data_IF_062383997854
#
_entry.id   IF_062383997854
#
_cell.length_a   1.000
_cell.length_b   1.000
_cell.length_c   1.000
_cell.angle_alpha   90.00
_cell.angle_beta   90.00
_cell.angle_gamma   90.00
#
_symmetry.space_group_name_H-M   'P 1'
#
loop_
_entity.id
_entity.type
_entity.pdbx_description
1 polymer ?
#
# COMPACT_ATOMS: atom_id res chain seq x y z
N UNK A 1 -25.63 -26.65 -40.40
CA UNK A 1 -24.65 -26.73 -39.60
C UNK A 1 -25.04 -25.56 -38.11
N UNK A 2 -25.68 -25.99 -37.40
CA UNK A 2 -26.02 -25.06 -36.31
C UNK A 2 -25.11 -24.68 -35.14
N UNK A 3 -24.61 -23.76 -34.95
CA UNK A 3 -23.55 -23.37 -34.30
C UNK A 3 -24.07 -23.07 -32.95
N UNK A 4 -23.56 -23.85 -31.74
CA UNK A 4 -24.23 -23.23 -30.20
C UNK A 4 -23.78 -22.19 -29.84
N UNK A 5 -24.68 -21.52 -29.43
CA UNK A 5 -25.08 -20.43 -28.80
C UNK A 5 -23.69 -20.07 -27.77
N UNK A 6 -22.69 -19.16 -28.16
CA UNK A 6 -21.48 -18.98 -26.61
C UNK A 6 -21.97 -18.22 -25.52
N UNK A 7 -22.16 -19.37 -24.81
CA UNK A 7 -22.69 -18.99 -23.39
C UNK A 7 -21.53 -18.08 -22.98
N UNK A 8 -21.95 -16.69 -22.03
CA UNK A 8 -21.40 -15.63 -21.53
C UNK A 8 -20.75 -16.74 -20.21
N UNK A 9 -19.15 -16.18 -20.71
CA UNK A 9 -18.27 -16.94 -19.12
C UNK A 9 -18.94 -16.37 -17.74
N UNK A 10 -19.59 -16.39 -17.05
CA UNK A 10 -19.89 -16.91 -16.02
C UNK A 10 -18.71 -15.50 -15.42
N UNK A 11 -17.49 -16.57 -15.07
CA UNK A 11 -16.26 -16.34 -14.46
C UNK A 11 -15.31 -14.46 -14.98
N UNK A 12 -16.25 -13.89 -16.16
CA UNK A 12 -15.52 -12.93 -16.64
C UNK A 12 -16.10 -11.35 -15.54
N UNK A 13 -17.17 -11.38 -15.09
CA UNK A 13 -17.48 -10.34 -14.23
C UNK A 13 -16.86 -10.39 -12.93
N UNK A 14 -16.70 -11.32 -12.35
CA UNK A 14 -15.94 -11.26 -11.06
C UNK A 14 -14.40 -11.28 -11.09
N UNK A 15 -13.67 -11.59 -12.19
CA UNK A 15 -12.32 -10.89 -12.23
C UNK A 15 -12.28 -9.50 -12.74
N UNK A 16 -13.10 -8.39 -13.55
CA UNK A 16 -13.23 -7.22 -13.49
C UNK A 16 -13.42 -6.42 -12.76
N UNK A 17 -14.40 -7.16 -11.62
CA UNK A 17 -14.66 -6.51 -10.21
C UNK A 17 -13.59 -6.38 -9.46
N UNK A 18 -12.86 -7.76 -9.64
CA UNK A 18 -11.46 -8.02 -8.37
C UNK A 18 -10.07 -6.74 -9.19
N UNK A 19 -10.32 -6.91 -10.26
CA UNK A 19 -9.39 -5.56 -10.74
C UNK A 19 -9.73 -4.22 -10.22
N UNK A 20 -10.63 -4.24 -10.65
CA UNK A 20 -11.32 -2.46 -10.49
C UNK A 20 -11.23 -2.35 -8.39
N UNK A 21 -11.73 -3.37 -8.06
CA UNK A 21 -11.30 -3.23 -6.33
C UNK A 21 -9.90 -3.39 -6.20
N UNK A 22 -9.04 -3.96 -6.67
CA UNK A 22 -7.55 -3.96 -6.76
C UNK A 22 -6.63 -2.42 -7.11
N UNK A 23 -6.95 -2.15 -8.49
CA UNK A 23 -6.03 -0.75 -8.80
C UNK A 23 -6.84 0.14 -8.00
N UNK A 24 -8.31 0.18 -7.73
CA UNK A 24 -8.74 1.14 -6.54
C UNK A 24 -8.06 1.31 -5.58
N UNK A 25 -8.09 0.12 -4.39
CA UNK A 25 -6.91 0.35 -2.84
C UNK A 25 -5.39 0.75 -3.58
N UNK A 26 -4.73 -0.21 -4.75
CA UNK A 26 -3.52 0.73 -5.27
C UNK A 26 -3.53 2.13 -5.55
N UNK A 27 -4.18 2.63 -5.62
CA UNK A 27 -4.24 3.97 -6.47
C UNK A 27 -4.18 4.91 -4.70
N UNK A 28 -5.36 4.41 -4.14
CA UNK A 28 -5.24 5.11 -2.77
C UNK A 28 -3.97 4.66 -2.10
N UNK A 29 -3.61 3.54 -1.50
CA UNK A 29 -2.18 3.70 -1.33
C UNK A 29 -0.95 4.10 -1.76
N UNK A 30 -1.08 4.05 -2.97
CA UNK A 30 -0.17 5.64 -3.54
C UNK A 30 -0.23 6.86 -3.40
N UNK A 31 -1.51 7.16 -3.48
CA UNK A 31 -1.87 7.96 -2.87
C UNK A 31 -1.90 8.72 -1.20
N UNK A 32 -1.58 8.20 -0.34
CA UNK A 32 -1.32 7.53 0.75
C UNK A 32 0.14 8.10 0.95
N UNK A 33 0.94 7.26 -0.20
CA UNK A 33 2.32 7.52 0.44
C UNK A 33 2.67 8.06 -0.21
N UNK A 34 2.28 8.85 -1.20
CA UNK A 34 2.04 9.98 -2.05
C UNK A 34 2.39 11.28 -0.76
N UNK A 35 0.98 11.34 -0.05
CA UNK A 35 0.68 12.11 1.27
C UNK A 35 1.67 12.54 2.32
N UNK A 36 2.39 11.02 2.94
CA UNK A 36 3.07 10.79 3.78
C UNK A 36 4.67 11.49 3.26
N UNK A 37 5.18 10.93 2.27
CA UNK A 37 6.07 11.79 1.70
C UNK A 37 6.25 13.05 1.61
N UNK A 38 5.33 13.55 0.87
CA UNK A 38 4.90 15.67 0.97
C UNK A 38 5.19 15.86 1.81
N UNK A 39 4.11 15.27 3.23
CA UNK A 39 4.14 15.74 4.72
C UNK A 39 5.92 15.41 5.68
N UNK A 40 6.89 14.24 4.95
CA UNK A 40 7.58 14.38 5.39
C UNK A 40 9.01 15.67 4.93
N UNK A 41 8.88 15.65 3.28
CA UNK A 41 9.70 16.87 3.18
C UNK A 41 9.10 18.28 3.45
N UNK A 42 8.34 19.07 3.72
CA UNK A 42 7.84 19.51 4.80
C UNK A 42 8.14 19.70 6.20
N UNK A 43 8.64 18.29 6.71
CA UNK A 43 8.68 18.27 8.08
C UNK A 43 9.86 18.47 8.60
N UNK A 44 11.11 18.10 7.76
CA UNK A 44 12.15 18.40 7.93
C UNK A 44 13.36 20.22 7.96
N UNK A 45 11.90 21.18 7.18
CA UNK A 45 11.97 22.71 7.46
C UNK A 45 11.78 23.03 8.68
N UNK A 46 10.91 22.62 9.29
CA UNK A 46 10.67 23.01 10.82
C UNK A 46 11.49 22.02 12.20
N UNK A 47 13.12 22.27 11.50
CA UNK A 47 14.16 21.55 12.59
C UNK A 47 14.22 22.86 13.54
N UNK A 48 13.23 22.37 14.92
CA UNK A 48 13.37 23.81 15.51
C UNK A 48 12.42 24.10 16.28
N UNK A 49 11.51 24.80 15.54
CA UNK A 49 10.17 25.18 15.97
C UNK A 49 9.29 24.44 16.86
N UNK A 50 9.03 23.65 17.40
CA UNK A 50 8.28 22.65 18.09
C UNK A 50 8.90 21.73 19.37
N UNK A 51 8.42 21.55 20.33
CA UNK A 51 8.76 20.74 21.27
C UNK A 51 8.60 18.97 20.84
N UNK A 52 8.18 18.80 20.15
CA UNK A 52 8.12 17.30 19.19
C UNK A 52 8.62 17.19 18.06
N UNK A 53 9.47 17.70 17.10
CA UNK A 53 10.16 17.81 16.64
C UNK A 53 12.06 17.47 16.36
N UNK A 54 12.42 17.40 17.29
CA UNK A 54 13.77 16.76 17.76
C UNK A 54 14.07 15.39 16.56
N UNK A 55 13.20 14.38 16.62
CA UNK A 55 13.67 13.38 16.21
C UNK A 55 13.56 13.53 14.43
N UNK A 56 13.58 14.76 13.58
CA UNK A 56 13.46 15.15 12.67
C UNK A 56 14.98 15.85 12.39
N UNK A 57 15.32 16.15 13.49
CA UNK A 57 17.02 16.93 13.50
C UNK A 57 18.48 15.60 13.95
N UNK A 58 17.65 15.01 14.16
CA UNK A 58 18.57 13.39 14.50
C UNK A 58 19.74 12.95 12.98
N UNK A 59 20.97 13.50 13.47
CA UNK A 59 21.90 13.36 12.12
C UNK A 59 22.01 12.11 11.14
N UNK A 60 21.43 10.66 11.80
CA UNK A 60 21.42 9.12 11.69
C UNK A 60 20.74 9.25 10.24
N UNK A 61 19.69 9.84 9.92
CA UNK A 61 19.03 9.79 8.81
C UNK A 61 18.05 8.49 8.55
N UNK A 62 18.09 7.74 10.09
CA UNK A 62 17.59 6.21 9.96
C UNK A 62 16.02 6.48 9.90
N UNK A 63 15.74 7.58 10.25
CA UNK A 63 14.16 7.73 10.61
C UNK A 63 13.65 8.11 9.18
N UNK A 64 14.55 8.70 8.56
CA UNK A 64 13.89 9.18 7.05
C UNK A 64 13.86 7.87 5.80
N UNK A 65 14.59 7.10 6.08
CA UNK A 65 14.56 5.68 5.16
C UNK A 65 13.27 5.02 6.07
N UNK A 66 13.49 5.12 7.11
CA UNK A 66 12.40 4.01 8.06
C UNK A 66 10.51 4.33 7.24
N UNK A 67 10.29 6.01 7.72
CA UNK A 67 9.36 6.58 7.34
C UNK A 67 9.14 6.89 5.90
N UNK A 68 9.75 7.10 5.17
CA UNK A 68 9.90 7.39 3.49
C UNK A 68 9.83 5.89 2.96
N UNK A 69 10.89 4.89 3.15
CA UNK A 69 10.54 3.69 1.98
C UNK A 69 9.99 2.39 3.00
N UNK A 70 9.54 2.21 3.95
CA UNK A 70 8.92 1.61 4.81
C UNK A 70 7.49 1.55 4.27
N UNK A 71 6.82 2.71 3.73
CA UNK A 71 5.37 2.34 3.09
C UNK A 71 5.26 2.08 1.73
N UNK A 72 6.68 1.84 1.36
CA UNK A 72 6.89 1.61 0.02
C UNK A 72 6.86 0.42 -0.51
N UNK A 73 7.97 -0.42 0.87
CA UNK A 73 8.55 -1.58 0.78
C UNK A 73 7.12 -2.61 1.31
N UNK A 74 6.39 -2.08 2.65
CA UNK A 74 5.06 -2.66 2.68
C UNK A 74 4.26 -2.79 1.92
N UNK A 75 3.79 -1.46 0.34
CA UNK A 75 3.36 -2.06 -0.59
C UNK A 75 3.90 -2.57 -1.54
N UNK A 76 4.97 -3.16 -1.88
CA UNK A 76 5.51 -3.59 -2.45
C UNK A 76 5.49 -5.92 -1.89
N UNK A 77 5.62 -5.88 -0.57
CA UNK A 77 5.06 -6.97 -0.22
C UNK A 77 3.38 -6.69 -0.34
N UNK A 78 2.73 -6.56 -0.05
CA UNK A 78 1.39 -6.46 -0.20
C UNK A 78 0.68 -6.74 -1.97
N UNK A 79 0.74 -5.94 -2.59
CA UNK A 79 1.33 -6.47 -4.50
C UNK A 79 1.46 -7.78 -4.38
N UNK A 80 2.68 -8.19 -4.16
CA UNK A 80 3.22 -9.62 -3.88
C UNK A 80 2.44 -10.99 -3.31
N UNK A 81 1.63 -10.48 -2.04
CA UNK A 81 0.98 -11.03 -1.00
C UNK A 81 -0.64 -11.25 -2.23
N UNK A 82 -0.98 -10.14 -2.67
CA UNK A 82 -2.07 -10.43 -3.41
C UNK A 82 -2.15 -11.22 -5.15
N UNK A 83 -0.89 -11.28 -5.69
CA UNK A 83 -0.59 -11.73 -7.14
C UNK A 83 -0.24 -12.89 -6.65
N UNK A 84 0.58 -13.50 -5.32
CA UNK A 84 0.53 -14.69 -5.55
C UNK A 84 -0.86 -15.63 -4.73
N UNK A 85 -1.72 -14.70 -4.28
CA UNK A 85 -2.83 -15.26 -3.49
C UNK A 85 -3.56 -15.25 -4.83
N UNK A 86 -3.55 -14.43 -5.77
CA UNK A 86 -4.81 -14.52 -6.85
C UNK A 86 -4.40 -15.87 -8.19
N UNK A 87 -2.68 -16.00 -8.20
CA UNK A 87 -2.11 -16.69 -9.40
C UNK A 87 -2.28 -18.03 -8.80
N UNK A 88 -1.66 -18.29 -7.21
CA UNK A 88 -1.31 -19.43 -7.30
C UNK A 88 -2.62 -20.13 -6.62
N UNK A 89 -2.91 -19.67 -5.45
CA UNK A 89 -3.90 -19.89 -4.27
C UNK A 89 -5.34 -19.87 -4.44
N UNK A 90 -5.46 -19.48 -5.89
CA UNK A 90 -7.24 -19.02 -6.40
C UNK A 90 -8.57 -18.68 -5.48
N UNK A 91 -7.24 -18.08 -4.38
CA UNK A 91 -8.39 -17.37 -3.32
C UNK A 91 -8.19 -15.59 -3.23
N UNK A 92 -8.16 -14.87 -4.38
CA UNK A 92 -7.96 -13.55 -5.01
C UNK A 92 -8.85 -12.59 -3.45
N UNK A 93 -10.27 -12.61 -2.79
CA UNK A 93 -10.38 -12.07 -2.00
C UNK A 93 -9.54 -12.19 -0.50
N UNK A 94 -9.09 -13.40 -0.04
CA UNK A 94 -8.56 -13.66 1.31
C UNK A 94 -7.04 -12.87 1.10
N UNK A 95 -6.46 -13.21 -0.25
CA UNK A 95 -5.23 -12.12 -0.23
C UNK A 95 -5.33 -10.97 -0.33
N UNK A 96 -6.48 -10.36 -0.80
CA UNK A 96 -6.28 -9.05 -1.45
C UNK A 96 -6.74 -8.64 0.51
N UNK A 97 -7.39 -9.20 1.08
CA UNK A 97 -7.63 -8.65 2.92
C UNK A 97 -6.41 -8.94 3.23
N UNK A 98 -5.27 -10.22 3.22
CA UNK A 98 -4.19 -9.76 3.66
C UNK A 98 -3.11 -8.84 2.72
N UNK A 99 -2.99 -8.40 1.74
CA UNK A 99 -2.43 -7.48 1.20
C UNK A 99 -2.89 -6.30 2.11
N UNK A 100 -4.06 -5.65 2.17
CA UNK A 100 -4.13 -4.90 2.89
C UNK A 100 -3.88 -4.72 4.14
N UNK A 101 -3.72 -5.55 4.83
CA UNK A 101 -2.94 -5.76 6.05
C UNK A 101 -1.76 -5.40 6.38
N UNK A 102 -0.98 -6.63 5.29
CA UNK A 102 0.32 -6.01 4.89
C UNK A 102 1.14 -4.61 4.88
N UNK A 103 -0.04 -3.78 4.06
CA UNK A 103 0.44 -2.07 3.33
C UNK A 103 -0.43 -2.04 5.09
N UNK A 104 -1.08 -1.98 5.77
CA UNK A 104 -1.14 -0.77 6.67
C UNK A 104 -0.22 -0.81 7.79
N UNK A 105 0.78 -2.22 8.20
CA UNK A 105 2.09 -2.01 8.77
C UNK A 105 2.60 -0.89 8.43
N UNK A 106 2.90 -0.35 7.27
CA UNK A 106 4.23 0.27 6.77
C UNK A 106 3.69 1.91 7.14
N UNK A 107 2.24 2.17 6.90
CA UNK A 107 1.83 3.38 7.42
C UNK A 107 2.24 3.76 8.82
N UNK A 108 1.37 2.72 9.45
CA UNK A 108 1.41 2.71 10.37
C UNK A 108 2.82 2.68 11.74
N UNK A 109 3.30 1.75 11.06
CA UNK A 109 5.27 1.98 11.73
C UNK A 109 5.47 3.55 11.24
N UNK A 110 5.43 3.70 9.88
CA UNK A 110 6.22 5.57 9.73
C UNK A 110 5.08 6.86 10.63
N UNK A 111 3.97 6.35 10.92
CA UNK A 111 3.14 7.17 11.99
C UNK A 111 3.76 6.71 13.57
N UNK A 112 3.97 5.76 13.68
CA UNK A 112 4.44 5.30 15.13
C UNK A 112 5.81 6.02 15.25
N UNK A 113 7.08 5.76 14.30
CA UNK A 113 7.96 6.82 14.39
C UNK A 113 8.11 7.78 14.48
N UNK A 114 7.30 9.06 13.98
CA UNK A 114 6.82 10.32 13.75
C UNK A 114 6.47 10.60 15.16
N UNK A 115 5.28 9.91 15.64
CA UNK A 115 4.35 10.44 16.79
C UNK A 115 4.73 9.94 18.19
N UNK A 116 5.01 8.80 18.24
CA UNK A 116 5.12 7.54 19.43
C UNK A 116 6.76 7.56 19.76
#
# INVERSE_FOLDING_TARGET
>A
MSHPPSRPSQGAPLRAVFAVVAGLLLAVAVAVNGLLSFGMLFAGDSCGTSAGTQRFCDDSGVWMLVAMFGPWVALAAAVVTVVLGAVRVRRPWTSLTLGVLVYATGPALALFTVFG
#
